data_IF_994462264771
#
_entry.id   IF_994462264771
#
_cell.length_a   1.000
_cell.length_b   1.000
_cell.length_c   1.000
_cell.angle_alpha   90.00
_cell.angle_beta   90.00
_cell.angle_gamma   90.00
#
_symmetry.space_group_name_H-M   'P 1'
#
loop_
_entity.id
_entity.type
_entity.pdbx_description
1 polymer ?
#
# COMPACT_ATOMS: atom_id res chain seq x y z
N UNK A 1 -20.22 -3.91 -24.58
CA UNK A 1 -20.73 -4.57 -22.93
C UNK A 1 -19.70 -5.11 -22.37
N UNK A 2 -19.05 -4.30 -21.22
CA UNK A 2 -17.91 -4.61 -20.43
C UNK A 2 -18.28 -5.67 -19.31
N UNK A 3 -17.58 -6.85 -19.52
CA UNK A 3 -17.58 -7.70 -18.42
C UNK A 3 -18.21 -7.02 -16.82
N UNK A 4 -18.65 -7.38 -15.75
CA UNK A 4 -18.78 -6.98 -14.82
C UNK A 4 -17.82 -8.41 -14.01
N UNK A 5 -17.78 -7.69 -12.59
CA UNK A 5 -17.21 -8.60 -11.63
C UNK A 5 -17.75 -10.01 -11.36
N UNK A 6 -19.12 -9.48 -11.17
CA UNK A 6 -20.03 -10.51 -11.08
C UNK A 6 -20.61 -11.67 -12.51
N UNK A 7 -20.36 -11.16 -13.28
CA UNK A 7 -20.04 -12.19 -14.44
C UNK A 7 -18.67 -12.81 -14.46
N UNK A 8 -17.80 -12.84 -14.15
CA UNK A 8 -16.56 -13.51 -14.02
C UNK A 8 -16.61 -14.48 -12.51
N UNK A 9 -17.30 -14.31 -11.58
CA UNK A 9 -17.66 -14.88 -10.47
C UNK A 9 -18.70 -15.84 -10.59
N UNK A 10 -19.60 -15.62 -11.82
CA UNK A 10 -20.76 -16.91 -12.18
C UNK A 10 -19.99 -17.53 -13.42
N UNK A 11 -19.17 -17.40 -13.53
CA UNK A 11 -18.55 -18.05 -15.17
C UNK A 11 -18.40 -19.55 -14.91
N UNK A 12 -19.03 -20.27 -15.51
CA UNK A 12 -18.56 -21.59 -15.33
C UNK A 12 -18.16 -22.05 -16.66
N UNK A 13 -16.91 -23.20 -16.58
CA UNK A 13 -16.14 -23.76 -18.02
C UNK A 13 -16.58 -24.87 -18.33
N UNK A 14 -17.07 -25.11 -19.27
CA UNK A 14 -17.39 -26.45 -19.46
C UNK A 14 -16.24 -27.44 -19.42
N UNK A 15 -16.35 -28.75 -19.40
CA UNK A 15 -14.73 -29.81 -19.15
C UNK A 15 -14.14 -30.49 -20.57
N UNK A 16 -13.41 -30.31 -21.16
CA UNK A 16 -13.19 -30.71 -22.65
C UNK A 16 -13.67 -32.20 -22.92
N UNK A 17 -14.87 -32.03 -23.66
CA UNK A 17 -14.99 -33.36 -23.88
C UNK A 17 -14.62 -34.22 -25.08
N UNK A 18 -12.82 -35.26 -24.61
CA UNK A 18 -12.38 -35.76 -25.13
C UNK A 18 -11.15 -36.70 -24.46
N UNK A 19 -11.63 -37.82 -24.79
CA UNK A 19 -10.22 -38.88 -24.06
C UNK A 19 -8.97 -38.60 -24.08
N UNK A 20 -7.97 -38.18 -23.47
CA UNK A 20 -6.68 -37.57 -23.24
C UNK A 20 -6.60 -36.22 -23.52
N UNK A 21 -7.74 -34.84 -23.75
CA UNK A 21 -7.06 -33.52 -23.61
C UNK A 21 -7.25 -33.20 -22.37
N UNK A 22 -6.68 -33.48 -21.81
CA UNK A 22 -6.45 -32.31 -19.75
C UNK A 22 -6.78 -30.89 -21.08
N UNK A 23 -7.48 -30.30 -19.74
CA UNK A 23 -7.89 -29.03 -19.91
C UNK A 23 -7.19 -27.97 -18.95
N UNK A 24 -7.01 -26.96 -18.71
CA UNK A 24 -6.24 -26.04 -17.61
C UNK A 24 -6.75 -26.34 -16.39
N UNK A 25 -5.36 -26.76 -15.21
CA UNK A 25 -5.89 -26.98 -13.80
C UNK A 25 -7.08 -26.22 -13.51
N UNK A 26 -7.74 -26.60 -13.13
CA UNK A 26 -9.42 -25.95 -12.23
C UNK A 26 -8.50 -25.39 -11.26
N UNK A 27 -7.78 -25.38 -10.26
CA UNK A 27 -7.71 -24.74 -9.55
C UNK A 27 -6.81 -23.58 -9.32
N UNK A 28 -5.52 -23.61 -10.15
CA UNK A 28 -4.94 -22.65 -11.26
C UNK A 28 -5.74 -21.26 -11.75
N UNK A 29 -7.04 -21.77 -12.51
CA UNK A 29 -8.00 -20.80 -13.46
C UNK A 29 -8.59 -20.36 -12.28
N UNK A 30 -9.37 -20.47 -11.11
CA UNK A 30 -10.15 -20.06 -10.21
C UNK A 30 -9.04 -19.42 -9.56
N UNK A 31 -7.96 -19.23 -9.35
CA UNK A 31 -7.03 -18.38 -8.23
C UNK A 31 -7.12 -17.06 -8.98
N UNK A 32 -6.49 -17.27 -10.51
CA UNK A 32 -6.34 -16.69 -11.48
C UNK A 32 -7.48 -15.77 -11.44
N UNK A 33 -8.78 -16.30 -11.54
CA UNK A 33 -10.09 -15.63 -11.93
C UNK A 33 -10.18 -14.44 -10.07
N UNK A 34 -10.24 -15.13 -9.67
CA UNK A 34 -9.98 -13.97 -7.73
C UNK A 34 -9.16 -12.95 -8.10
N UNK A 35 -8.08 -13.35 -8.83
CA UNK A 35 -6.89 -12.02 -8.58
C UNK A 35 -7.73 -11.11 -9.98
N UNK A 36 -8.33 -11.38 -10.80
CA UNK A 36 -9.35 -10.57 -12.09
C UNK A 36 -10.13 -9.85 -11.38
N UNK A 37 -10.80 -10.93 -10.42
CA UNK A 37 -12.04 -9.94 -9.99
C UNK A 37 -11.79 -9.10 -9.04
N UNK A 38 -10.76 -9.21 -8.11
CA UNK A 38 -10.19 -7.76 -7.37
C UNK A 38 -9.79 -6.80 -8.46
N UNK A 39 -8.97 -7.10 -9.47
CA UNK A 39 -8.43 -5.78 -10.58
C UNK A 39 -9.91 -5.46 -11.04
N UNK A 40 -10.80 -6.13 -11.41
CA UNK A 40 -12.12 -5.86 -12.64
C UNK A 40 -12.63 -4.69 -11.48
N UNK A 41 -13.06 -5.23 -10.02
CA UNK A 41 -13.42 -4.14 -9.03
C UNK A 41 -12.95 -3.19 -8.50
N UNK A 42 -11.15 -2.82 -8.52
CA UNK A 42 -10.08 -2.25 -8.62
C UNK A 42 -10.31 -1.15 -9.87
N UNK A 43 -10.54 -1.43 -11.16
CA UNK A 43 -10.44 -0.71 -12.66
C UNK A 43 -11.64 0.19 -12.76
N UNK A 44 -12.67 -0.63 -11.73
CA UNK A 44 -14.44 -0.06 -12.16
C UNK A 44 -14.23 1.17 -10.84
N UNK A 45 -14.02 0.69 -9.60
CA UNK A 45 -13.90 2.25 -8.83
C UNK A 45 -12.68 3.37 -9.51
N UNK A 46 -11.96 3.05 -10.18
CA UNK A 46 -10.90 4.06 -10.89
C UNK A 46 -11.47 4.63 -12.03
N UNK A 47 -12.49 4.44 -12.55
CA UNK A 47 -13.20 4.32 -13.94
C UNK A 47 -14.02 5.27 -12.87
N UNK A 48 -14.83 4.67 -12.12
CA UNK A 48 -16.02 6.11 -11.16
C UNK A 48 -15.27 7.18 -10.99
N UNK A 49 -14.29 7.11 -10.53
CA UNK A 49 -13.45 8.23 -9.49
C UNK A 49 -12.93 9.16 -10.68
N UNK A 50 -12.73 8.48 -12.00
CA UNK A 50 -11.92 9.16 -13.33
C UNK A 50 -13.31 9.89 -13.94
N UNK A 51 -14.31 9.39 -13.99
CA UNK A 51 -15.53 9.76 -14.53
C UNK A 51 -16.34 11.01 -13.49
N UNK A 52 -16.15 10.76 -11.82
CA UNK A 52 -16.53 11.78 -11.04
C UNK A 52 -15.40 13.38 -11.12
N UNK A 53 -14.25 12.88 -11.30
CA UNK A 53 -13.22 14.60 -11.50
C UNK A 53 -13.61 15.00 -12.92
N UNK A 54 -13.68 13.96 -14.01
CA UNK A 54 -14.32 14.67 -15.24
C UNK A 54 -15.82 15.58 -14.99
N UNK A 55 -16.50 14.75 -14.18
CA UNK A 55 -17.65 15.42 -13.93
C UNK A 55 -17.48 17.13 -13.14
N UNK A 56 -16.58 16.73 -12.17
CA UNK A 56 -16.10 18.35 -11.56
C UNK A 56 -15.36 19.12 -12.16
N UNK A 57 -14.56 18.71 -13.19
CA UNK A 57 -13.74 19.49 -14.18
C UNK A 57 -15.11 20.21 -15.31
N UNK A 58 -15.49 19.22 -15.60
CA UNK A 58 -16.85 20.03 -16.16
C UNK A 58 -17.40 20.76 -15.48
N UNK A 59 -18.15 20.87 -14.52
CA UNK A 59 -18.87 21.48 -13.81
C UNK A 59 -18.40 22.86 -13.41
N UNK A 60 -16.79 22.74 -12.67
CA UNK A 60 -15.31 23.61 -12.47
C UNK A 60 -15.60 24.67 -13.96
N UNK A 61 -15.44 24.48 -15.14
CA UNK A 61 -16.08 24.73 -16.10
C UNK A 61 -17.06 25.61 -16.98
N UNK A 62 -17.68 25.09 -16.31
CA UNK A 62 -19.19 26.24 -16.45
C UNK A 62 -19.56 25.33 -17.28
N UNK A 63 -19.56 23.89 -18.31
CA UNK A 63 -19.67 23.38 -19.63
C UNK A 63 -21.23 22.53 -19.37
N UNK A 64 -22.47 22.92 -19.83
CA UNK A 64 -23.25 21.87 -19.37
C UNK A 64 -23.43 20.37 -19.58
N UNK A 65 -23.20 19.37 -18.53
CA UNK A 65 -23.53 18.37 -18.75
C UNK A 65 -24.29 17.60 -20.14
N UNK A 66 -23.28 16.62 -20.87
CA UNK A 66 -23.72 15.91 -21.68
C UNK A 66 -24.65 15.00 -21.40
N UNK A 67 -25.66 14.87 -21.61
CA UNK A 67 -26.68 14.29 -20.90
C UNK A 67 -26.52 12.63 -21.64
N UNK A 68 -26.90 11.65 -20.49
CA UNK A 68 -27.12 10.22 -20.85
C UNK A 68 -27.56 9.97 -22.09
N UNK A 69 -28.06 10.54 -22.79
CA UNK A 69 -29.34 9.97 -23.67
C UNK A 69 -28.10 9.52 -25.31
N UNK A 70 -26.62 9.60 -25.29
CA UNK A 70 -26.23 8.87 -26.47
C UNK A 70 -25.72 7.84 -25.93
N UNK A 71 -26.10 7.29 -25.01
CA UNK A 71 -25.16 5.92 -24.98
C UNK A 71 -25.74 4.72 -25.39
N UNK A 72 -27.16 4.80 -26.53
CA UNK A 72 -27.49 3.82 -27.03
C UNK A 72 -27.28 3.78 -28.43
N UNK A 73 -26.96 4.47 -29.08
CA UNK A 73 -26.82 4.45 -30.34
C UNK A 73 -25.43 4.66 -31.06
N UNK A 74 -24.24 3.79 -31.01
CA UNK A 74 -23.29 3.51 -31.59
C UNK A 74 -22.40 2.10 -31.19
N UNK A 75 -22.85 1.07 -31.78
CA UNK A 75 -22.34 -0.39 -31.95
C UNK A 75 -23.15 -0.73 -33.30
N UNK A 76 -21.95 -0.51 -34.23
CA UNK A 76 -21.94 -0.80 -35.46
C UNK A 76 -20.34 -0.41 -35.96
N UNK A 77 -19.40 -1.33 -36.17
CA UNK A 77 -18.34 -1.44 -36.97
C UNK A 77 -17.83 -0.77 -38.14
N UNK A 78 -17.17 -1.35 -38.97
CA UNK A 78 -15.38 -0.71 -38.58
C UNK A 78 -14.53 0.03 -39.75
N UNK A 79 -13.72 0.20 -38.91
CA UNK A 79 -11.97 0.72 -40.24
C UNK A 79 -12.12 1.04 -41.33
N UNK A 80 -11.10 2.08 -41.55
CA UNK A 80 -9.93 2.75 -42.29
C UNK A 80 -10.34 4.12 -42.25
N UNK A 81 -9.50 5.03 -43.15
CA UNK A 81 -8.95 5.96 -43.53
C UNK A 81 -8.16 6.87 -42.22
N UNK A 82 -7.20 7.51 -42.31
CA UNK A 82 -6.26 8.61 -42.56
C UNK A 82 -6.51 9.38 -43.44
N UNK A 83 -7.14 10.88 -43.30
CA UNK A 83 -6.97 12.02 -44.63
C UNK A 83 -5.68 12.80 -43.80
N UNK A 84 -5.07 13.24 -44.85
CA UNK A 84 -4.07 14.04 -44.96
C UNK A 84 -4.71 15.41 -44.78
N UNK A 85 -3.55 16.38 -44.77
CA UNK A 85 -3.61 17.87 -45.48
C UNK A 85 -3.55 18.20 -46.64
N UNK A 86 -4.63 19.06 -47.35
CA UNK A 86 -4.19 19.93 -48.50
C UNK A 86 -5.13 20.75 -47.96
N UNK A 87 -4.81 22.08 -48.80
CA UNK A 87 -4.77 23.36 -48.39
C UNK A 87 -5.30 24.39 -49.47
N UNK A 88 -5.56 25.52 -49.11
CA UNK A 88 -5.92 26.51 -50.19
C UNK A 88 -7.67 26.72 -50.18
N UNK A 89 -8.43 27.78 -50.48
CA UNK A 89 -7.57 29.28 -49.79
C UNK A 89 -9.63 30.18 -50.54
N UNK A 90 -10.35 30.84 -50.08
CA UNK A 90 -10.99 31.76 -50.23
C UNK A 90 -11.43 32.47 -49.22
N UNK A 91 -10.91 33.63 -49.33
CA UNK A 91 -11.32 35.03 -48.43
C UNK A 91 -12.83 35.68 -49.03
N UNK A 92 -13.51 36.02 -48.07
CA UNK A 92 -14.27 36.73 -48.24
C UNK A 92 -14.08 37.52 -47.14
N UNK A 93 -14.23 38.85 -47.16
CA UNK A 93 -14.08 40.27 -45.42
C UNK A 93 -15.10 40.90 -44.97
N UNK A 94 -15.90 40.54 -43.89
CA UNK A 94 -16.27 41.47 -42.83
C UNK A 94 -16.47 41.18 -41.76
N UNK A 95 -16.33 41.69 -40.91
CA UNK A 95 -16.78 42.00 -39.48
C UNK A 95 -16.24 41.18 -38.54
N UNK A 96 -15.52 42.19 -37.62
CA UNK A 96 -15.17 41.63 -36.11
C UNK A 96 -14.02 41.99 -35.88
N UNK A 97 -13.36 43.47 -35.15
CA UNK A 97 -11.99 43.36 -34.15
C UNK A 97 -12.36 42.68 -33.08
N UNK A 98 -11.94 41.38 -32.56
CA UNK A 98 -11.78 41.19 -31.10
C UNK A 98 -10.52 41.43 -30.97
N UNK A 99 -9.69 42.50 -30.95
CA UNK A 99 -8.51 42.79 -30.15
C UNK A 99 -8.44 41.98 -28.39
N UNK A 100 -7.51 40.83 -28.76
CA UNK A 100 -7.58 40.14 -27.35
C UNK A 100 -7.40 41.24 -26.23
N UNK A 101 -7.66 41.12 -25.43
CA UNK A 101 -7.60 42.03 -24.15
C UNK A 101 -6.51 41.58 -23.36
N UNK A 102 -5.74 42.54 -22.74
CA UNK A 102 -4.33 42.25 -22.16
C UNK A 102 -4.44 40.81 -21.21
N UNK A 103 -5.66 41.35 -20.37
CA UNK A 103 -6.01 40.58 -19.68
C UNK A 103 -5.86 38.45 -19.47
N UNK A 104 -6.67 38.44 -20.67
CA UNK A 104 -6.55 36.90 -21.48
C UNK A 104 -4.84 36.34 -21.82
N UNK A 105 -4.31 37.38 -22.23
CA UNK A 105 -3.19 36.70 -22.34
C UNK A 105 -1.98 36.52 -21.64
N UNK A 106 -2.47 37.24 -19.91
CA UNK A 106 -2.15 36.93 -19.21
C UNK A 106 -2.15 35.49 -17.97
N UNK A 107 -3.62 35.45 -18.22
CA UNK A 107 -4.22 34.44 -17.61
C UNK A 107 -3.58 33.17 -18.64
N UNK A 108 -3.59 33.35 -19.63
CA UNK A 108 -3.13 32.15 -20.57
C UNK A 108 -1.58 31.64 -20.26
N UNK A 109 -0.97 32.34 -19.71
CA UNK A 109 0.62 32.49 -19.74
C UNK A 109 0.49 31.73 -18.03
N UNK A 110 -0.30 32.39 -16.92
CA UNK A 110 -0.25 31.43 -16.19
C UNK A 110 -0.77 30.32 -16.26
N UNK A 111 -2.19 29.58 -16.66
CA UNK A 111 -2.11 28.67 -17.44
C UNK A 111 -1.08 27.49 -17.84
N UNK A 112 -0.54 28.20 -18.83
CA UNK A 112 0.96 27.46 -19.50
C UNK A 112 2.22 27.10 -18.27
N UNK A 113 2.18 27.87 -17.41
CA UNK A 113 3.31 27.93 -16.23
C UNK A 113 2.59 26.83 -15.40
N UNK A 114 1.03 26.71 -15.28
CA UNK A 114 0.98 25.75 -14.17
C UNK A 114 0.99 24.25 -14.85
N UNK A 115 0.36 24.54 -16.07
CA UNK A 115 0.50 23.04 -17.13
C UNK A 115 2.09 22.78 -16.93
N UNK A 116 2.95 23.05 -17.08
CA UNK A 116 4.32 23.24 -17.44
C UNK A 116 4.75 22.55 -15.73
N UNK A 117 4.23 22.77 -14.79
CA UNK A 117 4.83 22.60 -13.51
C UNK A 117 3.95 21.20 -13.14
N UNK A 118 2.39 21.17 -13.67
CA UNK A 118 1.96 20.00 -13.66
C UNK A 118 2.55 18.79 -14.18
N UNK A 119 2.82 19.10 -16.16
CA UNK A 119 3.99 17.94 -16.39
C UNK A 119 5.56 17.67 -16.01
N UNK A 120 6.15 18.82 -14.59
CA UNK A 120 7.15 18.34 -13.89
C UNK A 120 7.13 17.27 -12.73
N UNK A 121 5.96 17.42 -12.33
CA UNK A 121 5.32 16.67 -11.31
C UNK A 121 5.19 15.49 -11.55
N UNK A 122 4.40 15.63 -12.90
CA UNK A 122 4.20 14.08 -13.54
C UNK A 122 5.23 12.83 -13.61
N UNK A 123 6.47 13.71 -14.46
CA UNK A 123 7.89 13.28 -14.36
C UNK A 123 8.11 12.70 -13.43
N UNK A 124 8.47 13.53 -12.43
CA UNK A 124 8.81 12.62 -11.32
C UNK A 124 8.10 12.00 -9.75
N UNK A 125 6.99 11.93 -10.19
CA UNK A 125 6.04 10.62 -9.85
C UNK A 125 5.97 9.74 -11.10
N UNK A 126 6.53 9.76 -11.96
CA UNK A 126 6.81 8.36 -13.11
C UNK A 126 8.17 7.98 -12.61
N UNK A 127 9.54 8.96 -12.37
CA UNK A 127 10.57 8.34 -12.14
C UNK A 127 10.20 7.45 -10.61
N UNK A 128 9.47 8.46 -9.81
CA UNK A 128 9.61 7.43 -8.19
C UNK A 128 8.57 5.91 -8.48
N UNK A 129 7.44 6.08 -9.41
CA UNK A 129 7.09 5.18 -9.85
C UNK A 129 8.29 3.79 -10.58
N UNK A 130 8.98 3.91 -10.99
CA UNK A 130 10.01 3.31 -11.47
C UNK A 130 10.70 3.05 -10.64
N UNK A 131 11.31 4.01 -9.94
CA UNK A 131 12.31 3.66 -8.89
C UNK A 131 11.73 2.36 -7.70
N UNK A 132 10.15 2.94 -7.58
CA UNK A 132 9.32 1.65 -6.68
C UNK A 132 9.05 0.64 -6.96
N UNK A 133 8.94 0.39 -8.58
CA UNK A 133 8.74 -1.29 -9.40
C UNK A 133 10.35 -1.76 -9.21
N UNK A 134 11.23 -0.86 -9.34
CA UNK A 134 12.79 -1.40 -8.94
C UNK A 134 12.96 -2.36 -7.97
N UNK A 135 12.74 -1.31 -6.68
CA UNK A 135 12.81 -2.05 -5.34
C UNK A 135 11.75 -3.25 -5.32
N UNK A 136 10.88 -3.07 -6.23
CA UNK A 136 9.57 -4.40 -5.71
C UNK A 136 10.15 -5.91 -6.68
N UNK A 137 10.99 -5.20 -7.51
CA UNK A 137 11.42 -6.47 -8.20
C UNK A 137 12.55 -6.42 -7.59
N UNK A 138 13.48 -6.37 -7.01
CA UNK A 138 14.61 -6.83 -6.08
C UNK A 138 14.14 -7.47 -4.72
N UNK A 139 12.71 -7.07 -4.03
CA UNK A 139 12.28 -7.47 -2.71
C UNK A 139 11.36 -8.93 -3.38
N UNK A 140 10.87 -9.27 -4.79
CA UNK A 140 10.68 -9.98 -4.99
C UNK A 140 11.80 -11.41 -5.43
N UNK A 141 13.08 -10.86 -5.75
CA UNK A 141 14.38 -11.63 -6.17
C UNK A 141 14.56 -11.90 -5.50
N UNK A 142 14.74 -11.38 -4.02
CA UNK A 142 15.31 -11.36 -2.48
C UNK A 142 14.40 -12.89 -2.02
N UNK A 143 13.19 -12.67 -1.99
CA UNK A 143 12.01 -13.85 -1.49
C UNK A 143 12.44 -14.77 -2.43
N UNK A 144 12.14 -15.13 -3.79
CA UNK A 144 12.74 -16.45 -4.30
C UNK A 144 13.75 -16.91 -4.08
N UNK A 145 14.73 -16.26 -3.71
CA UNK A 145 16.38 -16.69 -3.32
C UNK A 145 16.34 -17.00 -1.65
N UNK A 146 15.33 -16.80 -1.03
CA UNK A 146 14.97 -17.01 0.69
C UNK A 146 14.16 -18.46 0.23
N UNK A 147 12.98 -18.67 -0.55
CA UNK A 147 12.53 -19.56 -0.62
C UNK A 147 13.26 -20.62 -1.31
N UNK A 148 14.59 -20.69 -1.91
CA UNK A 148 15.02 -21.58 -2.37
C UNK A 148 16.20 -22.51 -1.66
N UNK A 149 16.44 -21.07 -0.86
CA UNK A 149 17.23 -21.59 0.57
C UNK A 149 16.18 -22.46 1.48
N UNK A 150 14.90 -22.25 1.87
CA UNK A 150 13.96 -22.41 2.67
C UNK A 150 13.94 -24.03 2.53
N UNK A 151 13.67 -24.22 0.43
CA UNK A 151 13.75 -25.72 0.44
C UNK A 151 15.02 -26.36 0.62
N UNK A 152 16.10 -25.74 0.12
CA UNK A 152 17.25 -26.52 0.10
C UNK A 152 17.47 -27.01 1.60
N UNK A 153 17.19 -26.12 3.07
CA UNK A 153 17.22 -26.39 4.26
C UNK A 153 16.59 -27.73 4.44
N UNK A 154 15.07 -27.15 4.07
CA UNK A 154 14.16 -28.50 4.42
C UNK A 154 14.49 -29.62 4.11
N UNK A 155 15.22 -29.91 2.54
CA UNK A 155 15.86 -30.98 2.10
C UNK A 155 16.85 -31.79 2.72
N UNK A 156 17.62 -30.74 3.41
CA UNK A 156 18.90 -31.03 4.47
C UNK A 156 18.64 -31.87 5.72
N UNK A 157 17.15 -31.11 5.97
CA UNK A 157 16.46 -31.52 7.35
C UNK A 157 16.02 -33.06 7.46
N UNK A 158 15.17 -33.44 6.09
CA UNK A 158 14.78 -34.45 5.91
C UNK A 158 15.76 -36.00 5.72
N UNK A 159 17.36 -35.22 4.76
CA UNK A 159 18.25 -36.05 4.82
C UNK A 159 18.97 -36.59 6.41
N UNK A 160 19.14 -35.52 7.32
CA UNK A 160 19.19 -35.91 8.73
C UNK A 160 17.95 -36.32 9.45
N UNK A 161 17.09 -36.58 9.18
CA UNK A 161 16.05 -37.50 9.97
C UNK A 161 15.97 -38.78 9.35
N UNK A 162 16.45 -38.82 8.24
CA UNK A 162 16.63 -40.25 7.65
C UNK A 162 17.67 -40.62 8.04
N UNK A 163 18.78 -39.89 8.58
CA UNK A 163 20.05 -40.70 9.09
C UNK A 163 19.76 -41.20 10.34
N UNK A 164 18.99 -40.20 11.52
CA UNK A 164 18.86 -40.60 12.41
C UNK A 164 18.27 -41.61 12.61
N UNK A 165 16.75 -41.86 12.09
CA UNK A 165 16.34 -42.94 11.95
C UNK A 165 16.83 -44.49 11.76
N UNK A 166 17.95 -44.00 10.59
CA UNK A 166 18.85 -45.10 10.52
C UNK A 166 20.07 -45.51 12.05
N UNK A 167 20.65 -44.93 11.89
CA UNK A 167 21.18 -44.62 13.50
C UNK A 167 20.56 -45.35 14.83
N UNK A 168 19.36 -44.98 14.64
CA UNK A 168 18.05 -45.22 15.37
C UNK A 168 17.97 -46.80 15.41
N UNK A 169 17.63 -47.51 14.08
CA UNK A 169 17.25 -48.58 13.77
C UNK A 169 18.93 -49.67 14.07
N UNK A 170 19.82 -49.13 13.66
CA UNK A 170 20.92 -49.70 14.43
C UNK A 170 21.62 -49.71 16.04
N UNK A 171 21.39 -49.04 16.21
CA UNK A 171 20.93 -48.93 17.68
C UNK A 171 20.25 -49.99 18.47
N UNK A 172 19.00 -49.92 17.82
CA UNK A 172 17.64 -51.11 18.26
C UNK A 172 18.51 -52.86 18.01
N UNK A 173 18.99 -52.83 16.85
CA UNK A 173 19.99 -54.25 16.41
C UNK A 173 21.17 -54.33 16.87
N UNK A 174 21.63 -53.23 17.22
CA UNK A 174 23.11 -53.09 18.65
C UNK A 174 22.54 -54.34 20.10
N UNK A 175 21.26 -53.28 20.21
CA UNK A 175 20.88 -53.69 21.49
C UNK A 175 20.22 -55.34 21.48
N UNK A 176 19.47 -55.46 20.58
CA UNK A 176 19.27 -57.03 20.33
C UNK A 176 20.42 -58.10 20.41
N UNK A 177 21.13 -57.36 19.18
CA UNK A 177 22.83 -58.60 19.56
C UNK A 177 23.06 -58.63 20.74
N UNK A 178 23.63 -57.39 21.38
CA UNK A 178 23.93 -57.42 23.06
C UNK A 178 23.08 -58.37 23.96
N UNK A 179 21.82 -58.71 24.16
CA UNK A 179 20.80 -59.13 24.79
C UNK A 179 20.85 -60.24 23.95
N UNK A 180 21.21 -60.87 22.88
CA UNK A 180 21.01 -62.16 22.51
C UNK A 180 22.70 -62.84 22.82
N UNK A 181 23.77 -62.10 22.89
CA UNK A 181 24.61 -62.81 23.15
C UNK A 181 25.17 -63.01 24.96
N UNK A 182 23.90 -62.08 25.98
CA UNK A 182 23.79 -62.50 27.38
C UNK A 182 23.26 -63.20 27.71
N UNK A 183 22.18 -63.71 26.76
CA UNK A 183 21.32 -64.78 26.65
C UNK A 183 22.12 -66.22 26.34
N UNK A 184 23.08 -65.98 25.09
CA UNK A 184 24.13 -67.42 24.87
C UNK A 184 24.85 -67.36 26.06
N UNK A 185 25.62 -66.12 27.03
CA UNK A 185 26.55 -66.12 28.01
C UNK A 185 25.64 -66.91 28.75
N UNK A 186 24.54 -66.54 29.26
CA UNK A 186 23.57 -66.95 30.64
C UNK A 186 23.43 -68.44 30.14
N UNK A 187 23.19 -69.28 28.83
CA UNK A 187 22.81 -70.67 28.81
C UNK A 187 24.02 -71.54 28.95
N UNK A 188 25.31 -70.64 28.21
CA UNK A 188 26.40 -71.16 28.64
C UNK A 188 26.76 -71.40 29.95
N UNK A 189 26.27 -70.19 31.01
CA UNK A 189 26.75 -70.18 32.36
C UNK A 189 26.21 -71.02 33.40
N UNK A 190 25.10 -72.00 32.67
CA UNK A 190 24.73 -73.47 33.48
C UNK A 190 25.32 -74.72 33.13
N UNK A 191 26.70 -75.16 33.11
CA UNK A 191 27.58 -76.17 32.85
C UNK A 191 28.66 -76.35 33.47
N UNK A 192 28.30 -76.94 34.60
CA UNK A 192 29.28 -77.69 36.12
C UNK A 192 29.95 -78.56 35.51
N UNK A 193 31.45 -78.44 35.33
CA UNK A 193 32.25 -79.67 34.55
C UNK A 193 32.74 -80.81 36.08
N UNK A 194 31.55 -81.28 36.97
CA UNK A 194 32.14 -82.20 37.71
C UNK A 194 31.23 -83.64 37.54
N UNK A 195 32.21 -84.37 37.17
CA UNK A 195 32.25 -86.19 37.01
C UNK A 195 31.07 -86.82 36.48
N UNK A 196 31.25 -87.38 35.37
CA UNK A 196 31.56 -88.62 35.43
C UNK A 196 30.92 -90.00 34.26
N UNK A 197 31.98 -90.66 33.89
CA UNK A 197 32.37 -91.97 33.37
C UNK A 197 31.35 -92.51 32.65
N UNK A 198 31.55 -93.46 30.93
CA UNK A 198 31.80 -94.46 30.98
C UNK A 198 32.10 -94.63 29.75
N UNK A 199 32.43 -95.21 28.51
CA UNK A 199 33.31 -96.41 28.87
C UNK A 199 32.19 -97.85 29.10
N UNK A 200 32.59 -98.36 27.51
CA UNK A 200 32.26 -99.30 27.04
C UNK A 200 32.57 -100.07 25.83
N UNK A 201 33.80 -100.83 26.11
CA UNK A 201 34.02 -102.42 25.06
C UNK A 201 34.27 -101.83 23.50
N UNK A 202 35.35 -102.08 23.36
CA UNK A 202 35.97 -103.18 22.46
C UNK A 202 37.09 -103.76 23.02
N UNK A 203 37.55 -105.05 21.77
CA UNK A 203 38.14 -106.12 22.92
C UNK A 203 39.91 -105.94 22.79
N UNK A 204 40.33 -107.08 24.12
CA UNK A 204 41.72 -107.83 24.12
C UNK A 204 41.44 -108.76 23.24
N UNK A 205 42.71 -108.33 22.35
CA UNK A 205 43.65 -109.52 22.32
C UNK A 205 45.09 -108.75 22.30
N UNK A 206 45.94 -110.22 22.73
CA UNK A 206 47.49 -109.98 23.21
C UNK A 206 48.30 -109.28 23.59
N UNK A 207 48.97 -109.64 24.95
CA UNK A 207 49.95 -109.96 25.89
C UNK A 207 50.97 -108.68 25.80
N UNK A 208 51.34 -108.49 26.66
CA UNK A 208 52.73 -108.42 27.79
C UNK A 208 53.70 -107.64 26.95
N UNK A 209 54.69 -106.56 27.08
CA UNK A 209 56.18 -106.85 27.15
C UNK A 209 56.26 -105.79 28.29
N UNK A 210 57.25 -105.75 29.30
CA UNK A 210 58.16 -104.88 29.90
C UNK A 210 58.23 -102.90 29.47
N UNK A 211 57.72 -102.48 30.43
CA UNK A 211 58.80 -101.30 30.63
C UNK A 211 57.87 -100.09 31.40
N UNK A 212 58.16 -99.56 32.53
CA UNK A 212 57.63 -98.85 33.37
C UNK A 212 58.55 -97.53 33.05
N UNK A 213 58.99 -97.22 32.46
CA UNK A 213 59.76 -96.26 32.15
C UNK A 213 59.87 -95.06 30.80
N UNK A 214 58.42 -95.62 29.95
CA UNK A 214 58.11 -95.26 28.58
C UNK A 214 56.70 -94.59 28.88
N UNK A 215 55.85 -95.03 29.64
CA UNK A 215 54.23 -94.59 29.90
C UNK A 215 54.33 -92.74 30.61
N UNK A 216 55.14 -93.45 31.69
CA UNK A 216 55.29 -91.45 32.31
C UNK A 216 55.93 -90.62 31.47
N UNK A 217 56.84 -91.01 30.55
CA UNK A 217 57.54 -89.70 29.75
C UNK A 217 56.21 -89.02 28.82
N UNK A 218 55.55 -89.90 27.87
CA UNK A 218 54.32 -89.61 26.90
C UNK A 218 53.06 -88.64 27.69
N UNK A 219 53.20 -89.31 28.83
CA UNK A 219 52.41 -89.00 29.71
C UNK A 219 52.32 -87.43 29.79
N UNK A 220 54.02 -87.22 30.41
CA UNK A 220 54.37 -86.00 30.47
C UNK A 220 54.65 -84.56 29.62
N UNK A 221 54.78 -85.57 28.01
CA UNK A 221 54.65 -84.98 27.03
C UNK A 221 53.51 -84.08 26.76
N UNK A 222 52.46 -85.12 26.92
CA UNK A 222 51.07 -84.79 26.53
C UNK A 222 50.75 -83.67 27.13
N UNK A 223 50.85 -83.46 28.82
CA UNK A 223 50.69 -82.72 29.60
C UNK A 223 51.59 -81.06 29.25
N UNK A 224 52.61 -81.73 29.25
CA UNK A 224 53.56 -80.48 28.20
C UNK A 224 52.97 -79.47 27.49
N UNK A 225 52.56 -80.49 26.14
CA UNK A 225 51.96 -79.94 24.83
C UNK A 225 50.56 -79.95 25.36
N UNK A 226 50.16 -79.95 26.47
CA UNK A 226 48.38 -79.23 26.44
C UNK A 226 48.45 -78.14 27.05
N UNK A 227 49.63 -77.89 28.54
CA UNK A 227 49.74 -76.89 28.84
C UNK A 227 50.30 -75.19 27.55
N UNK A 228 51.06 -75.75 26.10
CA UNK A 228 51.59 -75.07 25.50
C UNK A 228 50.31 -74.51 24.82
N UNK A 229 49.98 -75.06 24.47
CA UNK A 229 48.62 -75.22 23.60
C UNK A 229 47.36 -74.21 24.11
N UNK A 230 47.33 -74.44 25.96
CA UNK A 230 46.53 -73.49 26.85
C UNK A 230 47.14 -72.21 26.82
N UNK A 231 48.10 -72.10 26.83
CA UNK A 231 49.38 -70.59 27.02
C UNK A 231 49.20 -70.26 25.74
N UNK A 232 49.46 -70.88 24.67
CA UNK A 232 49.02 -70.41 22.94
C UNK A 232 48.11 -69.78 22.51
N UNK A 233 46.78 -70.65 23.26
CA UNK A 233 45.53 -70.33 23.21
C UNK A 233 44.96 -69.17 24.24
N UNK A 234 45.47 -68.79 25.41
CA UNK A 234 45.29 -67.66 26.02
C UNK A 234 46.03 -66.26 25.40
N UNK A 235 47.12 -66.33 24.94
CA UNK A 235 47.83 -65.61 24.12
C UNK A 235 47.36 -64.71 23.33
N UNK A 236 46.75 -66.13 22.58
CA UNK A 236 46.07 -65.72 21.08
C UNK A 236 44.31 -64.74 21.52
N UNK A 237 43.65 -64.90 22.64
CA UNK A 237 42.44 -64.53 23.21
C UNK A 237 43.12 -63.24 23.27
N UNK A 238 44.37 -62.92 24.36
CA UNK A 238 44.32 -61.70 25.28
C UNK A 238 44.64 -60.88 23.95
N UNK A 239 45.62 -61.22 22.72
CA UNK A 239 45.71 -60.91 21.66
C UNK A 239 44.76 -60.09 21.01
N UNK A 240 43.65 -61.34 20.53
CA UNK A 240 42.32 -60.88 20.15
C UNK A 240 41.61 -59.81 20.81
N UNK A 241 41.39 -59.88 22.27
CA UNK A 241 40.68 -59.22 22.96
C UNK A 241 41.75 -57.37 23.11
N UNK A 242 42.73 -57.11 22.92
CA UNK A 242 43.52 -56.09 22.80
C UNK A 242 43.61 -55.57 21.61
N UNK A 243 43.27 -55.84 20.37
CA UNK A 243 43.23 -55.77 19.18
C UNK A 243 41.13 -55.53 18.95
N UNK A 244 40.15 -56.02 19.33
CA UNK A 244 39.23 -56.08 19.10
C UNK A 244 38.82 -54.24 20.02
N UNK A 245 39.78 -54.13 21.73
CA UNK A 245 39.70 -52.96 22.16
C UNK A 245 40.22 -51.93 21.22
N UNK A 246 41.22 -52.17 20.78
CA UNK A 246 41.77 -51.14 20.38
C UNK A 246 40.75 -50.62 19.24
N UNK A 247 40.20 -51.47 17.94
CA UNK A 247 39.67 -51.23 17.10
C UNK A 247 38.15 -50.19 17.52
N UNK A 248 37.31 -50.79 18.63
CA UNK A 248 36.59 -50.36 19.37
C UNK A 248 36.56 -48.78 20.06
N UNK A 249 37.92 -48.40 20.48
CA UNK A 249 37.91 -47.19 21.12
C UNK A 249 38.52 -46.51 20.09
N UNK A 250 39.26 -46.84 18.68
CA UNK A 250 39.17 -46.30 17.75
C UNK A 250 37.90 -45.44 17.03
N UNK A 251 36.98 -46.32 16.37
CA UNK A 251 35.82 -46.63 16.23
C UNK A 251 35.02 -45.35 17.05
N UNK A 252 34.96 -45.20 17.82
CA UNK A 252 34.28 -44.41 19.20
C UNK A 252 34.72 -42.93 19.23
N UNK A 253 36.10 -43.15 18.57
CA UNK A 253 37.10 -41.91 18.88
C UNK A 253 36.83 -40.89 17.54
N UNK A 254 36.67 -41.75 16.21
CA UNK A 254 36.35 -41.21 15.15
C UNK A 254 34.95 -40.78 14.88
N UNK A 255 33.59 -41.49 15.63
CA UNK A 255 32.48 -41.15 15.80
C UNK A 255 32.40 -39.86 16.29
N UNK A 256 33.14 -39.34 17.89
CA UNK A 256 32.72 -38.81 18.47
C UNK A 256 33.74 -37.42 17.39
N UNK A 257 34.40 -37.64 16.94
CA UNK A 257 35.22 -36.31 16.42
C UNK A 257 33.96 -36.07 14.98
N UNK A 258 33.84 -37.00 14.30
CA UNK A 258 32.41 -36.42 13.62
C UNK A 258 31.09 -36.10 13.75
N UNK A 259 31.15 -36.53 15.22
CA UNK A 259 29.91 -35.86 16.20
C UNK A 259 29.67 -34.03 16.42
N UNK A 260 30.79 -34.20 16.81
CA UNK A 260 31.55 -32.90 17.71
C UNK A 260 31.72 -31.58 16.54
N UNK A 261 32.64 -32.09 15.03
CA UNK A 261 32.51 -31.21 14.29
C UNK A 261 30.86 -31.11 13.64
N UNK A 262 30.10 -31.88 13.24
CA UNK A 262 28.71 -31.64 12.95
C UNK A 262 27.47 -30.66 13.81
N UNK A 263 28.10 -31.25 15.18
CA UNK A 263 27.56 -30.20 16.13
C UNK A 263 28.39 -28.81 16.07
N UNK A 264 29.31 -28.75 15.71
CA UNK A 264 30.13 -27.62 15.93
C UNK A 264 29.60 -26.81 14.46
N UNK A 265 29.54 -27.02 13.76
CA UNK A 265 29.12 -27.23 12.19
C UNK A 265 27.57 -26.12 12.37
N UNK A 266 26.87 -27.65 13.16
CA UNK A 266 25.47 -27.12 12.96
C UNK A 266 25.60 -25.56 14.27
N UNK A 267 26.20 -25.52 15.30
CA UNK A 267 25.86 -24.65 15.95
C UNK A 267 26.62 -22.71 15.19
N UNK A 268 27.21 -23.01 14.06
CA UNK A 268 28.05 -21.92 13.84
C UNK A 268 27.14 -21.36 12.67
N UNK A 269 26.18 -22.20 11.85
CA UNK A 269 25.08 -22.47 11.22
C UNK A 269 23.88 -21.20 11.59
N UNK A 270 23.70 -22.09 13.18
CA UNK A 270 22.70 -21.32 14.29
C UNK A 270 22.85 -19.74 14.29
N UNK A 271 23.84 -19.85 14.48
CA UNK A 271 23.92 -18.58 15.28
C UNK A 271 24.65 -17.30 13.86
N UNK A 272 25.02 -18.12 12.98
CA UNK A 272 24.99 -16.92 11.47
C UNK A 272 23.94 -16.43 11.42
N UNK A 273 22.53 -17.30 11.38
CA UNK A 273 21.33 -17.57 10.82
C UNK A 273 20.31 -16.83 11.86
N UNK A 274 20.53 -16.91 13.28
CA UNK A 274 20.58 -15.52 14.60
C UNK A 274 21.04 -14.03 14.07
N UNK A 275 21.88 -14.16 13.77
CA UNK A 275 22.93 -12.91 13.40
C UNK A 275 22.37 -12.38 12.41
N UNK A 276 21.90 -12.75 10.96
CA UNK A 276 21.54 -12.65 10.07
C UNK A 276 20.22 -11.91 10.47
N UNK A 277 19.03 -12.56 11.10
CA UNK A 277 17.37 -12.63 11.64
C UNK A 277 17.24 -11.40 12.30
N UNK A 278 18.69 -11.05 13.33
CA UNK A 278 18.77 -10.15 14.03
C UNK A 278 18.80 -9.12 13.33
N UNK A 279 19.81 -8.82 12.35
CA UNK A 279 20.70 -7.54 11.68
C UNK A 279 18.94 -6.81 10.62
N UNK A 280 18.56 -8.34 9.82
CA UNK A 280 17.00 -8.26 9.35
C UNK A 280 16.31 -7.56 10.01
N UNK A 281 16.26 -7.73 11.14
CA UNK A 281 14.94 -7.16 12.56
C UNK A 281 15.35 -5.68 12.40
N UNK A 282 16.57 -5.48 12.59
CA UNK A 282 17.07 -4.21 13.45
C UNK A 282 16.69 -3.06 11.98
N UNK A 283 17.69 -3.83 10.97
CA UNK A 283 17.07 -2.86 10.30
C UNK A 283 15.54 -3.04 8.96
N UNK A 284 14.56 -3.71 9.51
CA UNK A 284 13.21 -3.30 9.32
C UNK A 284 12.74 -2.54 10.44
N UNK A 285 12.98 -2.31 11.45
CA UNK A 285 12.77 -1.39 12.45
C UNK A 285 13.36 -0.12 12.46
N UNK A 286 14.72 0.14 11.85
CA UNK A 286 15.19 1.43 11.45
C UNK A 286 14.30 2.12 10.15
N UNK A 287 14.30 0.95 8.90
CA UNK A 287 13.25 1.46 7.57
C UNK A 287 11.67 1.79 8.51
N UNK A 288 11.04 1.15 9.37
CA UNK A 288 9.58 1.65 9.51
C UNK A 288 9.70 2.78 10.31
N UNK A 289 10.91 2.95 11.39
CA UNK A 289 10.59 4.35 11.60
C UNK A 289 11.64 5.62 10.95
N UNK A 290 11.70 5.64 9.87
CA UNK A 290 12.35 6.66 9.17
C UNK A 290 11.35 7.11 8.64
N UNK A 291 10.33 5.75 7.83
CA UNK A 291 9.32 6.25 7.30
C UNK A 291 8.46 6.29 8.01
N UNK A 292 8.07 6.06 9.18
CA UNK A 292 7.07 7.01 10.40
C UNK A 292 7.61 7.81 10.67
N UNK A 293 8.85 8.62 10.97
CA UNK A 293 8.79 9.85 11.18
C UNK A 293 8.98 10.94 9.35
N UNK A 294 9.03 10.63 8.33
CA UNK A 294 8.50 11.23 7.47
C UNK A 294 7.53 10.94 6.76
N UNK A 295 6.55 10.26 7.51
CA UNK A 295 4.91 10.70 7.01
C UNK A 295 4.59 11.22 7.94
N UNK A 296 4.93 11.90 9.48
CA UNK A 296 4.72 12.39 10.42
C UNK A 296 4.76 13.69 9.78
N UNK A 297 6.32 14.13 9.25
CA UNK A 297 7.00 15.34 9.22
C UNK A 297 6.19 15.68 7.95
N UNK A 298 5.95 15.24 6.77
CA UNK A 298 5.05 15.21 5.87
C UNK A 298 3.49 15.62 6.05
N UNK A 299 2.97 14.97 7.32
CA UNK A 299 1.58 15.26 7.56
C UNK A 299 1.91 16.58 8.08
N UNK A 300 2.61 16.91 9.02
CA UNK A 300 2.70 18.30 9.79
C UNK A 300 2.62 19.12 9.31
N UNK A 301 3.37 19.25 7.52
CA UNK A 301 3.75 20.73 6.89
C UNK A 301 2.31 20.63 6.03
N UNK A 302 2.53 19.46 5.74
CA UNK A 302 0.30 19.69 5.26
C UNK A 302 -0.49 20.15 5.80
N UNK A 303 -0.14 19.85 7.14
CA UNK A 303 -1.49 20.32 7.88
C UNK A 303 -0.97 22.12 8.17
N UNK A 304 -0.13 22.54 8.56
CA UNK A 304 0.63 24.14 8.71
C UNK A 304 0.27 24.59 7.45
N UNK A 305 0.70 24.17 5.98
CA UNK A 305 -0.18 24.76 5.17
C UNK A 305 -1.70 24.79 4.72
N UNK A 306 -2.30 23.53 5.03
CA UNK A 306 -4.01 23.65 5.31
C UNK A 306 -4.01 25.20 6.27
N UNK A 307 -3.54 24.67 7.22
CA UNK A 307 -3.96 25.90 8.41
C UNK A 307 -3.85 27.32 7.85
N UNK A 308 -2.50 27.38 7.46
CA UNK A 308 -2.17 28.63 6.44
C UNK A 308 -2.73 29.79 5.93
N UNK A 309 -3.05 28.25 4.72
CA UNK A 309 -3.86 29.18 3.36
C UNK A 309 -5.49 28.94 3.69
N UNK A 310 -6.06 28.20 4.70
CA UNK A 310 -7.39 28.67 5.68
C UNK A 310 -7.16 29.63 5.85
N UNK A 311 -6.61 30.04 6.75
CA UNK A 311 -6.40 31.57 7.66
C UNK A 311 -6.20 32.73 6.72
N UNK A 312 -5.31 32.61 5.74
CA UNK A 312 -5.08 33.61 4.68
C UNK A 312 -6.50 33.40 3.59
N UNK A 313 -6.97 32.47 3.67
CA UNK A 313 -8.34 33.03 3.43
C UNK A 313 -9.64 33.33 3.85
N UNK A 314 -9.70 33.05 4.81
CA UNK A 314 -10.38 33.57 5.94
C UNK A 314 -10.27 35.08 6.06
N UNK A 315 -8.90 35.56 6.15
CA UNK A 315 -8.62 36.70 6.67
C UNK A 315 -9.00 37.64 5.18
N UNK A 316 -8.51 37.34 4.14
CA UNK A 316 -9.15 37.43 3.10
C UNK A 316 -10.46 37.88 2.70
N UNK A 317 -11.47 36.89 3.08
CA UNK A 317 -12.98 36.91 3.15
C UNK A 317 -13.42 38.11 4.44
N UNK A 318 -12.98 37.82 5.71
CA UNK A 318 -13.19 38.86 6.63
C UNK A 318 -12.78 40.28 5.94
N UNK A 319 -11.51 40.42 5.33
CA UNK A 319 -11.73 41.66 5.10
C UNK A 319 -12.45 42.27 3.98
N UNK A 320 -12.08 41.37 2.57
CA UNK A 320 -13.01 41.68 1.43
C UNK A 320 -15.15 42.51 2.28
N UNK A 321 -15.38 41.52 2.95
CA UNK A 321 -16.55 41.47 3.47
C UNK A 321 -16.59 42.95 4.32
N UNK A 322 -15.67 43.29 5.19
CA UNK A 322 -15.37 44.77 5.77
C UNK A 322 -15.45 46.18 4.88
N UNK A 323 -14.69 45.95 3.43
CA UNK A 323 -14.64 46.56 2.74
C UNK A 323 -15.70 46.95 2.02
N UNK A 324 -16.35 45.74 1.55
CA UNK A 324 -17.80 46.15 0.87
C UNK A 324 -18.99 46.86 1.79
N UNK A 325 -18.93 46.08 3.30
CA UNK A 325 -19.52 47.02 4.27
C UNK A 325 -19.58 48.30 4.44
N UNK A 326 -18.17 48.68 4.60
CA UNK A 326 -17.48 50.30 4.85
C UNK A 326 -18.02 51.16 3.17
N UNK A 327 -17.74 50.14 2.17
CA UNK A 327 -18.55 51.19 0.78
C UNK A 327 -19.85 51.08 1.01
N UNK A 328 -20.63 49.94 1.54
CA UNK A 328 -22.29 50.34 1.41
C UNK A 328 -22.83 51.40 2.42
N UNK A 329 -22.02 51.65 3.36
CA UNK A 329 -22.73 52.63 4.52
C UNK A 329 -21.90 53.89 3.94
N UNK A 330 -20.66 54.16 3.22
CA UNK A 330 -20.41 55.20 2.77
C UNK A 330 -21.28 55.62 1.36
N UNK A 331 -21.50 54.95 0.63
CA UNK A 331 -22.78 55.15 -0.50
C UNK A 331 -24.23 55.11 0.04
N UNK A 332 -24.24 54.78 1.35
CA UNK A 332 -26.09 55.07 1.65
C UNK A 332 -25.62 56.60 2.58
N UNK A 333 -24.63 56.47 3.02
CA UNK A 333 -24.45 58.16 3.72
C UNK A 333 -24.43 58.86 2.77
N UNK A 334 -23.87 59.21 1.65
CA UNK A 334 -23.71 59.68 0.41
C UNK A 334 -25.05 60.12 -0.28
N UNK A 335 -25.89 58.51 -0.39
CA UNK A 335 -27.06 59.03 -0.87
C UNK A 335 -27.75 59.70 0.09
N UNK A 336 -28.10 59.61 1.40
CA UNK A 336 -28.61 60.41 2.50
C UNK A 336 -28.48 61.95 2.50
N UNK A 337 -27.42 62.08 2.49
CA UNK A 337 -26.41 63.87 2.82
C UNK A 337 -26.99 64.41 1.35
N UNK A 338 -27.23 63.86 0.05
CA UNK A 338 -28.18 64.24 -1.50
C UNK A 338 -29.42 64.20 -0.69
N UNK A 339 -29.92 63.22 -0.85
CA UNK A 339 -31.50 63.84 -0.24
C UNK A 339 -31.77 64.90 0.55
N UNK A 340 -31.25 64.74 1.74
CA UNK A 340 -31.33 65.97 2.72
C UNK A 340 -30.63 67.43 1.64
N UNK A 341 -29.42 67.38 1.00
CA UNK A 341 -29.14 68.76 0.61
C UNK A 341 -30.54 69.03 -0.52
N UNK A 342 -31.30 67.79 -1.65
CA UNK A 342 -32.13 68.68 -2.49
C UNK A 342 -33.47 68.78 -1.09
N UNK A 343 -33.86 67.93 -0.40
CA UNK A 343 -35.02 68.25 0.27
C UNK A 343 -34.86 69.64 1.19
N UNK A 344 -33.46 70.51 1.01
CA UNK A 344 -33.34 71.56 1.79
C UNK A 344 -33.25 72.51 0.55
N UNK A 345 -33.29 72.26 -0.70
CA UNK A 345 -33.09 73.26 -1.64
C UNK A 345 -34.65 73.25 -2.21
N UNK A 346 -35.67 72.18 -2.17
CA UNK A 346 -37.00 72.25 -2.44
C UNK A 346 -37.43 72.96 -0.98
N UNK A 347 -37.01 73.10 -0.14
CA UNK A 347 -37.91 74.11 1.33
C UNK A 347 -37.30 75.01 0.86
N UNK A 348 -36.38 75.76 0.65
CA UNK A 348 -35.86 77.13 -0.04
C UNK A 348 -36.51 77.69 -1.10
N UNK A 349 -36.79 76.72 -2.13
CA UNK A 349 -37.53 77.19 -3.48
C UNK A 349 -38.88 77.57 -2.58
N UNK A 350 -39.79 76.57 -1.84
CA UNK A 350 -41.20 77.17 -1.25
C UNK A 350 -41.02 77.77 -0.71
N UNK A 351 -40.19 78.46 0.27
CA UNK A 351 -39.95 79.18 1.46
C UNK A 351 -40.29 80.68 0.83
N UNK A 352 -39.37 80.47 -0.59
CA UNK A 352 -38.82 81.97 -1.39
C UNK A 352 -40.41 82.23 -2.17
N UNK A 353 -40.80 81.10 -2.53
CA UNK A 353 -42.16 81.22 -3.11
C UNK A 353 -43.71 81.70 -2.60
N UNK A 354 -43.42 81.63 -1.43
CA UNK A 354 -44.43 81.95 -0.05
C UNK A 354 -43.80 83.21 0.06
N UNK A 355 -42.86 83.34 0.29
CA UNK A 355 -42.49 85.29 0.60
C UNK A 355 -42.95 86.40 -0.36
N UNK A 356 -42.58 85.88 -1.88
CA UNK A 356 -42.87 86.62 -3.28
C UNK A 356 -44.67 86.41 -3.15
N UNK A 357 -45.30 85.49 -2.85
CA UNK A 357 -46.93 85.33 -2.97
C UNK A 357 -47.54 86.60 -1.76
N UNK A 358 -46.68 86.68 -0.93
CA UNK A 358 -46.88 87.41 0.61
C UNK A 358 -46.66 89.09 0.13
N UNK A 359 -45.76 89.04 -0.42
CA UNK A 359 -45.12 90.45 -1.31
C UNK A 359 -45.87 90.92 -2.31
N UNK A 360 -46.61 89.84 -3.40
CA UNK A 360 -47.51 90.39 -3.84
C UNK A 360 -48.76 90.37 -3.44
N UNK A 361 -49.57 89.95 -2.72
CA UNK A 361 -50.74 90.08 -1.43
C UNK A 361 -50.56 91.43 -1.09
N UNK A 362 -49.40 91.85 -0.72
CA UNK A 362 -49.04 93.38 -0.07
C UNK A 362 -49.28 94.00 -0.95
N UNK A 363 -48.53 94.16 -2.10
CA UNK A 363 -48.61 95.05 -3.52
C UNK A 363 -49.65 95.06 -3.69
N UNK A 364 -50.84 94.17 -4.52
CA UNK A 364 -52.44 93.97 -4.45
C UNK A 364 -52.74 94.55 -3.39
N UNK A 365 -53.12 94.44 -2.43
CA UNK A 365 -53.51 95.31 -1.11
C UNK A 365 -53.03 96.46 -1.06
N UNK A 366 -52.51 96.68 -1.13
CA UNK A 366 -52.19 98.66 -1.37
C UNK A 366 -52.57 99.18 -2.44
N UNK A 367 -52.29 98.66 -3.78
CA UNK A 367 -52.97 99.19 -4.84
C UNK A 367 -54.50 98.47 -4.98
N UNK A 368 -54.93 97.78 -4.26
CA UNK A 368 -56.34 97.39 -4.36
C UNK A 368 -56.91 98.82 -3.68
N UNK A 369 -56.34 99.55 -2.32
CA UNK A 369 -56.83 99.94 -1.19
C UNK A 369 -56.80 101.31 -1.90
N UNK A 370 -55.49 101.88 -2.54
CA UNK A 370 -55.22 103.11 -3.07
C UNK A 370 -56.12 103.26 -4.53
N UNK A 371 -56.90 102.22 -5.25
CA UNK A 371 -57.47 102.52 -6.29
C UNK A 371 -59.04 103.15 -5.93
N UNK A 372 -59.52 102.09 -4.45
CA UNK A 372 -60.99 102.08 -3.27
C UNK A 372 -60.24 104.11 -3.30
N UNK A 373 -59.61 103.98 -2.41
CA UNK A 373 -59.16 105.40 -2.00
C UNK A 373 -59.33 106.73 -3.31
N UNK A 374 -58.77 106.60 -4.36
CA UNK A 374 -58.84 107.43 -5.61
C UNK A 374 -60.39 107.26 -5.96
N UNK A 375 -61.32 106.27 -6.28
CA UNK A 375 -62.62 106.48 -6.22
C UNK A 375 -63.96 106.79 -5.00
N UNK A 376 -63.27 106.81 -4.16
CA UNK A 376 -63.78 107.78 -2.69
C UNK A 376 -63.28 109.10 -3.31
N UNK A 377 -62.13 109.73 -3.34
CA UNK A 377 -62.06 110.59 -3.56
C UNK A 377 -62.58 111.34 -5.09
N UNK A 378 -62.76 110.81 -6.07
CA UNK A 378 -63.50 111.29 -7.20
C UNK A 378 -65.09 111.36 -6.80
N UNK A 379 -65.54 110.52 -6.10
CA UNK A 379 -66.90 111.08 -5.53
C UNK A 379 -67.03 111.82 -4.80
N UNK A 380 -65.83 112.33 -3.93
CA UNK A 380 -65.74 113.32 -2.92
C UNK A 380 -65.25 114.57 -4.04
N UNK A 381 -65.05 114.66 -4.70
CA UNK A 381 -64.80 115.42 -5.70
C UNK A 381 -65.90 115.96 -6.81
N UNK A 382 -66.37 114.99 -7.05
CA UNK A 382 -67.58 115.43 -8.12
C UNK A 382 -68.48 116.12 -7.46
N UNK A 383 -68.91 117.17 -8.17
CA UNK A 383 -69.22 118.47 -7.62
C UNK A 383 -71.28 118.00 -7.09
N UNK A 384 -71.66 118.44 -6.06
CA UNK A 384 -72.67 118.25 -5.68
C UNK A 384 -73.50 118.51 -6.69
N UNK A 385 -74.10 118.05 -7.75
CA UNK A 385 -74.74 118.18 -8.52
C UNK A 385 -76.62 117.87 -7.64
N UNK A 386 -76.68 119.10 -6.78
CA UNK A 386 -77.87 119.34 -6.54
C UNK A 386 -77.59 120.74 -5.86
N UNK A 387 -78.54 121.42 -6.86
CA UNK A 387 -79.30 122.88 -6.24
C UNK A 387 -78.73 123.76 -7.38
N UNK A 388 -79.84 124.72 -7.68
CA UNK A 388 -79.64 126.22 -7.61
C UNK A 388 -79.27 126.42 -9.75
N UNK A 389 -79.87 127.34 -10.16
CA UNK A 389 -81.57 127.94 -10.33
C UNK A 389 -81.72 128.73 -11.53
N UNK A 390 -82.73 129.25 -12.16
CA UNK A 390 -84.09 130.05 -12.47
C UNK A 390 -83.15 130.95 -13.56
N UNK A 391 -84.20 131.29 -14.20
CA UNK A 391 -84.78 132.56 -15.34
C UNK A 391 -83.89 133.00 -16.48
N UNK A 392 -84.72 132.74 -17.40
CA UNK A 392 -85.59 133.60 -18.00
C UNK A 392 -86.09 132.83 -19.36
#
# INVERSE_FOLDING_TARGET
MALTPEDVVKKEFTKPKGFGRSGYDEIQVDDFLDEIVVELRRLNAENEDLTGKLEDCRRSKGVPGRSDSDADKAAGSPAAAVPALTPVGGNDPDKTQAVPSLKDVEVAKAASVNLQKAQGDLASTQDQLRAAQGELRSTQEQVKAAQGELKSTQEQLTRVKAELDQAQSALAAAQQDKARLQSQAAANGVADPAQNTKSAAAPADVATIASTEGAAGVIALAQRVHDEHVRDGEIKRDSLISEAQAHHDRVIREANTKRDELVGAAHLKHDELISAAQARHDELIQTAQSRHDELLSTGQSKYDELLSTGQAKHDELVRSGTDQSAQMVREAEERRNAVIADLNSQRDQISGRIDQLRSFEGDYRTKLRGYIEDHLSRLDQAPSAGDDAKSD
#
